data_IF_051332432408
#
_entry.id   IF_051332432408
#
_cell.length_a   1.000
_cell.length_b   1.000
_cell.length_c   1.000
_cell.angle_alpha   90.00
_cell.angle_beta   90.00
_cell.angle_gamma   90.00
#
_symmetry.space_group_name_H-M   'P 1'
#
loop_
_entity.id
_entity.type
_entity.pdbx_description
1 polymer ?
#
# COMPACT_ATOMS: atom_id res chain seq x y z
N UNK A 1 -6.76 -33.18 -6.58
CA UNK A 1 -7.45 -32.82 -6.00
C UNK A 1 -6.38 -32.90 -4.89
N UNK A 2 -5.61 -31.87 -4.33
CA UNK A 2 -4.41 -32.06 -3.37
C UNK A 2 -5.14 -31.16 -2.29
N UNK A 3 -5.28 -31.82 -0.74
CA UNK A 3 -5.41 -31.06 -0.40
C UNK A 3 -4.29 -31.00 0.76
N UNK A 4 -3.73 -29.88 0.61
CA UNK A 4 -2.74 -29.34 1.66
C UNK A 4 -2.77 -29.06 2.47
N UNK A 5 -2.68 -30.19 3.29
CA UNK A 5 -2.61 -29.66 4.93
C UNK A 5 -1.35 -29.38 5.24
N UNK A 6 -1.25 -27.42 5.08
CA UNK A 6 -0.07 -26.82 5.80
C UNK A 6 -0.07 -27.06 7.37
N UNK A 7 0.95 -28.00 8.36
CA UNK A 7 0.98 -28.14 9.55
C UNK A 7 1.27 -26.82 9.98
N UNK A 8 0.16 -26.39 10.76
CA UNK A 8 0.73 -25.28 11.99
C UNK A 8 1.95 -25.00 12.27
N UNK A 9 3.00 -26.26 12.45
CA UNK A 9 4.22 -26.35 12.60
C UNK A 9 5.11 -25.82 11.36
N UNK A 10 4.88 -26.38 10.28
CA UNK A 10 5.42 -25.85 8.79
C UNK A 10 5.46 -24.61 8.50
N UNK A 11 4.37 -24.02 9.46
CA UNK A 11 3.90 -22.40 9.17
C UNK A 11 4.44 -21.61 9.95
N UNK A 12 4.98 -21.78 11.27
CA UNK A 12 5.37 -21.35 12.20
C UNK A 12 6.73 -21.38 11.84
N UNK A 13 7.79 -22.32 11.88
CA UNK A 13 8.74 -22.67 11.06
C UNK A 13 8.92 -21.62 9.65
N UNK A 14 8.37 -21.61 8.56
CA UNK A 14 8.36 -20.79 7.74
C UNK A 14 8.09 -19.36 7.93
N UNK A 15 7.69 -18.54 9.17
CA UNK A 15 7.77 -17.18 9.03
C UNK A 15 8.43 -17.11 10.38
N UNK A 16 9.42 -17.91 11.22
CA UNK A 16 10.47 -17.59 12.12
C UNK A 16 11.73 -17.44 11.16
N UNK A 17 11.47 -18.56 10.11
CA UNK A 17 12.68 -18.16 9.31
C UNK A 17 12.71 -17.02 8.38
N UNK A 18 11.75 -15.96 8.41
CA UNK A 18 11.53 -15.16 7.57
C UNK A 18 12.15 -14.11 8.25
N UNK A 19 12.77 -14.06 9.50
CA UNK A 19 13.88 -13.44 10.12
C UNK A 19 15.33 -12.70 9.66
N UNK A 20 15.77 -14.21 9.57
CA UNK A 20 17.49 -14.05 8.89
C UNK A 20 17.39 -13.77 6.96
N UNK A 21 16.22 -14.47 6.82
CA UNK A 21 15.74 -13.61 5.19
C UNK A 21 15.66 -12.67 4.93
N UNK A 22 14.98 -11.52 5.51
CA UNK A 22 15.16 -10.12 5.94
C UNK A 22 16.30 -9.40 6.18
N UNK A 23 17.02 -10.25 7.01
CA UNK A 23 18.40 -9.42 7.41
C UNK A 23 19.46 -9.91 6.60
N UNK A 24 19.19 -11.19 5.63
CA UNK A 24 20.23 -11.51 4.76
C UNK A 24 20.33 -10.21 3.66
N UNK A 25 18.71 -10.03 3.10
CA UNK A 25 18.76 -9.01 1.94
C UNK A 25 18.79 -7.67 2.32
N UNK A 26 18.97 -7.44 3.52
CA UNK A 26 19.39 -6.20 4.31
C UNK A 26 20.64 -5.39 4.06
N UNK A 27 21.35 -6.27 3.50
CA UNK A 27 22.60 -6.32 3.96
C UNK A 27 23.65 -5.27 2.39
N UNK A 28 22.58 -6.03 1.41
CA UNK A 28 23.27 -5.51 0.53
C UNK A 28 22.19 -4.65 -0.58
N UNK A 29 21.15 -4.71 -0.27
CA UNK A 29 19.78 -4.23 -0.70
C UNK A 29 19.73 -2.23 -0.81
N UNK A 30 19.47 -2.18 -1.93
CA UNK A 30 18.89 -0.68 -2.28
C UNK A 30 17.96 -0.25 -1.45
N UNK A 31 16.97 -1.08 -1.56
CA UNK A 31 16.11 -0.72 -0.23
C UNK A 31 16.07 -1.07 1.16
N UNK A 32 16.44 -0.09 1.62
CA UNK A 32 16.57 -0.01 3.43
C UNK A 32 16.10 -0.33 4.44
N UNK A 33 14.79 -0.73 4.06
CA UNK A 33 13.72 -1.48 4.72
C UNK A 33 13.35 -0.48 5.76
N UNK A 34 13.01 0.71 5.42
CA UNK A 34 12.55 2.10 6.27
C UNK A 34 11.30 1.17 7.02
N UNK A 35 11.57 1.55 8.34
CA UNK A 35 10.83 1.12 9.18
C UNK A 35 9.96 2.44 9.75
N UNK A 36 8.53 2.57 10.59
CA UNK A 36 8.21 3.77 11.03
C UNK A 36 7.93 3.51 12.78
N UNK A 37 8.15 4.24 13.56
CA UNK A 37 7.69 4.42 15.08
C UNK A 37 6.37 4.51 14.93
N UNK A 38 5.82 3.81 15.55
CA UNK A 38 4.26 3.66 15.87
C UNK A 38 4.21 2.81 17.00
N UNK A 39 2.62 3.24 17.86
CA UNK A 39 2.54 2.60 18.88
C UNK A 39 1.59 0.81 19.08
N UNK A 40 1.12 0.65 18.21
CA UNK A 40 0.91 -0.43 17.67
C UNK A 40 0.73 -0.87 15.89
N UNK A 41 0.32 -2.16 16.00
CA UNK A 41 0.53 -2.98 14.58
C UNK A 41 -1.08 -2.55 13.75
N UNK A 42 -2.01 -2.40 14.59
CA UNK A 42 -2.72 -1.95 14.34
C UNK A 42 -3.39 -0.38 14.14
N UNK A 43 -2.37 0.24 14.72
CA UNK A 43 -2.28 1.66 14.27
C UNK A 43 -1.56 1.88 12.88
N UNK A 44 -0.47 1.14 12.57
CA UNK A 44 0.38 0.99 11.13
C UNK A 44 -0.39 0.36 10.00
N UNK A 45 -1.51 -0.85 10.85
CA UNK A 45 -1.95 -1.27 9.56
C UNK A 45 -3.56 -0.22 9.14
N UNK A 46 -3.90 0.36 10.06
CA UNK A 46 -4.95 1.82 9.81
C UNK A 46 -4.21 2.68 9.16
N UNK A 47 -3.17 3.08 8.71
CA UNK A 47 -1.80 3.94 8.25
C UNK A 47 -2.00 5.22 9.08
N UNK A 48 -1.61 4.96 10.32
CA UNK A 48 -0.99 6.37 11.27
C UNK A 48 -0.38 6.91 11.22
N UNK A 49 0.86 5.80 11.08
CA UNK A 49 2.27 5.99 11.64
C UNK A 49 2.84 5.60 10.51
N UNK A 50 3.35 7.07 9.51
CA UNK A 50 3.86 6.89 7.92
C UNK A 50 4.90 7.88 7.82
N UNK A 51 5.31 8.36 9.12
CA UNK A 51 6.34 9.51 8.83
C UNK A 51 7.33 9.09 10.38
N UNK A 52 8.54 9.82 9.90
CA UNK A 52 9.99 9.60 11.39
C UNK A 52 9.32 10.06 12.64
N UNK A 53 8.11 10.73 12.74
CA UNK A 53 8.41 11.34 14.00
C UNK A 53 9.13 11.81 14.60
N UNK A 54 9.32 12.18 16.30
CA UNK A 54 10.77 12.54 16.18
C UNK A 54 12.08 11.74 16.78
N UNK A 55 10.87 10.47 16.82
CA UNK A 55 12.03 9.48 17.29
C UNK A 55 12.85 8.77 15.96
N UNK A 56 12.74 9.14 14.95
CA UNK A 56 13.34 8.66 13.58
C UNK A 56 12.69 7.69 13.14
N UNK A 57 12.78 7.60 11.65
CA UNK A 57 12.86 6.35 11.25
C UNK A 57 13.90 5.42 11.60
N UNK A 58 13.58 3.85 11.04
CA UNK A 58 14.86 2.76 11.58
C UNK A 58 15.12 2.08 10.52
N UNK A 59 15.98 1.19 10.21
CA UNK A 59 16.14 0.48 9.29
C UNK A 59 15.87 -1.13 9.80
N UNK A 60 15.53 -1.85 9.09
CA UNK A 60 15.74 -3.46 9.67
C UNK A 60 16.28 -4.14 9.21
N UNK A 61 17.42 -4.63 9.95
CA UNK A 61 18.33 -5.72 9.54
C UNK A 61 19.99 -4.90 9.98
N UNK A 62 20.80 -4.56 8.95
CA UNK A 62 22.11 -4.68 9.15
C UNK A 62 22.40 -3.24 8.97
N UNK A 63 21.36 -2.79 8.73
CA UNK A 63 21.50 -0.63 9.01
C UNK A 63 20.91 -0.58 10.09
N UNK A 64 20.55 -1.06 11.22
CA UNK A 64 19.47 -0.64 12.26
C UNK A 64 20.32 0.24 13.03
N UNK A 65 21.55 0.02 12.61
CA UNK A 65 22.92 1.13 13.88
C UNK A 65 22.59 2.65 13.18
N UNK A 66 22.13 2.42 11.94
CA UNK A 66 22.32 3.68 11.37
C UNK A 66 21.59 5.09 12.01
N UNK A 67 20.13 4.58 12.43
CA UNK A 67 19.31 5.69 13.25
C UNK A 67 18.82 5.08 14.90
N UNK A 68 19.64 5.43 15.49
CA UNK A 68 19.31 5.00 17.18
C UNK A 68 17.91 5.61 17.71
N UNK A 69 17.00 5.41 18.27
CA UNK A 69 16.22 6.84 19.00
C UNK A 69 16.91 7.03 19.33
N UNK A 70 16.69 8.74 19.70
CA UNK A 70 17.36 9.89 21.12
C UNK A 70 17.56 9.53 22.48
N UNK A 71 16.85 8.31 22.73
CA UNK A 71 16.72 8.03 23.88
C UNK A 71 16.83 6.84 24.58
N UNK A 72 17.39 6.27 25.68
CA UNK A 72 16.97 4.65 25.85
C UNK A 72 15.58 4.26 25.94
N UNK A 73 14.78 4.41 25.29
CA UNK A 73 13.17 4.16 25.68
C UNK A 73 13.16 2.94 23.83
N UNK A 74 12.31 2.01 24.84
CA UNK A 74 12.36 1.20 24.05
C UNK A 74 10.88 1.32 22.66
N UNK A 75 11.63 1.59 21.36
CA UNK A 75 10.57 1.99 20.18
C UNK A 75 10.26 1.04 19.36
N UNK A 76 8.88 0.98 19.22
CA UNK A 76 8.36 0.24 18.22
C UNK A 76 8.75 0.55 16.96
N UNK A 77 8.98 0.00 16.09
CA UNK A 77 8.84 0.08 13.92
C UNK A 77 8.64 -0.93 13.45
N UNK A 78 7.29 -0.66 12.56
CA UNK A 78 6.76 -1.48 11.63
C UNK A 78 6.70 -0.76 10.21
N UNK A 79 6.96 -2.02 8.89
CA UNK A 79 7.23 -1.80 8.02
C UNK A 79 6.38 -3.19 7.06
N UNK A 80 5.83 -3.07 5.62
CA UNK A 80 5.52 -4.48 5.34
C UNK A 80 6.83 -4.39 4.72
N UNK A 81 6.26 -6.03 4.26
CA UNK A 81 7.51 -6.69 3.02
C UNK A 81 6.52 -7.23 2.08
N UNK A 82 6.97 -7.84 0.82
CA UNK A 82 6.77 -8.70 0.29
C UNK A 82 6.80 -9.94 0.55
N UNK A 83 5.59 -10.89 -0.24
CA UNK A 83 5.81 -12.45 0.40
C UNK A 83 6.48 -13.06 -0.01
N UNK A 84 7.86 -12.57 -1.10
CA UNK A 84 8.63 -13.14 -1.89
C UNK A 84 9.99 -12.28 -2.42
N UNK A 85 10.94 -12.73 -2.31
CA UNK A 85 12.65 -12.18 -2.49
C UNK A 85 12.15 -11.47 -4.27
N UNK A 86 12.73 -10.18 -3.89
CA UNK A 86 13.01 -9.67 -2.97
C UNK A 86 12.20 -9.27 -2.14
N UNK A 87 12.33 -9.15 -0.62
CA UNK A 87 10.79 -8.66 0.39
C UNK A 87 10.95 -7.25 0.55
N UNK A 88 11.95 -6.65 0.32
CA UNK A 88 11.82 -5.25 0.75
C UNK A 88 11.25 -4.24 -0.02
N UNK A 89 9.93 -3.37 0.35
CA UNK A 89 9.01 -2.32 -0.49
C UNK A 89 9.26 -1.21 -0.63
N UNK A 90 9.07 -0.43 -1.53
CA UNK A 90 9.28 1.51 -1.12
C UNK A 90 8.06 1.31 -1.45
N UNK A 91 7.27 1.99 -0.32
CA UNK A 91 5.81 2.34 0.36
C UNK A 91 5.08 3.94 -0.39
N UNK A 92 4.22 3.99 -0.73
CA UNK A 92 3.92 5.41 -1.86
C UNK A 92 2.35 5.20 -0.75
N UNK A 93 2.31 6.92 -0.40
CA UNK A 93 1.16 7.31 0.04
C UNK A 93 0.07 8.16 -1.60
N UNK A 94 -1.16 7.66 -1.86
CA UNK A 94 -1.84 7.64 -2.95
C UNK A 94 -2.90 8.11 -2.30
N UNK A 95 -3.28 9.54 -2.88
CA UNK A 95 -4.50 9.85 -2.34
C UNK A 95 -5.69 10.29 -3.72
N UNK A 96 -6.85 9.76 -3.57
CA UNK A 96 -7.78 10.20 -4.57
C UNK A 96 -8.91 11.09 -4.27
N UNK A 97 -9.09 11.69 -5.01
CA UNK A 97 -9.64 12.98 -5.22
C UNK A 97 -11.08 12.69 -6.05
N UNK A 98 -12.13 11.88 -5.67
CA UNK A 98 -13.54 11.97 -6.37
C UNK A 98 -14.21 13.56 -7.21
N UNK A 99 -14.46 13.73 -8.32
CA UNK A 99 -15.59 15.04 -8.53
C UNK A 99 -16.37 15.16 -7.64
N UNK A 100 -16.74 16.44 -7.85
CA UNK A 100 -18.36 16.87 -7.13
C UNK A 100 -19.15 16.07 -7.83
N UNK A 101 -20.59 16.18 -7.16
CA UNK A 101 -21.99 15.43 -7.82
C UNK A 101 -22.17 16.48 -9.61
N UNK A 102 -22.42 15.50 -10.45
CA UNK A 102 -22.99 16.12 -11.66
C UNK A 102 -24.25 15.28 -11.43
N UNK A 103 -23.67 14.28 -13.27
CA UNK A 103 -24.77 14.02 -13.59
C UNK A 103 -24.59 12.35 -13.31
N UNK A 104 -23.64 11.64 -12.45
CA UNK A 104 -23.37 10.49 -11.93
C UNK A 104 -23.37 10.64 -10.28
N UNK A 105 -23.90 9.28 -10.17
CA UNK A 105 -23.81 8.79 -8.82
C UNK A 105 -22.85 8.16 -8.23
N UNK A 106 -23.14 7.39 -6.69
CA UNK A 106 -22.18 6.71 -5.98
C UNK A 106 -22.22 5.47 -7.07
N UNK A 107 -20.83 4.86 -7.06
CA UNK A 107 -20.56 3.97 -7.38
C UNK A 107 -20.02 2.56 -6.79
N UNK A 108 -19.74 1.59 -7.42
CA UNK A 108 -19.04 0.49 -6.50
C UNK A 108 -18.11 -0.05 -6.99
N UNK A 109 -16.64 -0.29 -6.52
CA UNK A 109 -15.80 -0.63 -8.24
C UNK A 109 -14.32 -1.05 -7.05
N UNK A 110 -13.39 -1.28 -7.50
CA UNK A 110 -12.09 -1.59 -8.03
C UNK A 110 -11.34 -0.64 -7.99
N UNK A 111 -10.31 -0.19 -7.56
CA UNK A 111 -9.21 1.15 -8.01
C UNK A 111 -8.45 0.49 -8.43
N UNK A 112 -7.01 0.72 -9.54
CA UNK A 112 -5.87 0.18 -9.98
C UNK A 112 -5.14 1.78 -10.60
N UNK A 113 -3.82 1.42 -10.22
CA UNK A 113 -3.14 2.59 -10.82
C UNK A 113 -1.90 2.01 -11.54
N UNK A 114 -1.38 2.78 -11.87
CA UNK A 114 0.45 2.88 -12.61
C UNK A 114 0.89 4.05 -12.37
N UNK A 115 1.84 4.03 -11.45
CA UNK A 115 2.79 5.12 -11.65
C UNK A 115 4.25 5.33 -12.54
N UNK A 116 4.19 6.03 -13.29
CA UNK A 116 5.15 6.48 -14.03
C UNK A 116 6.19 7.21 -13.44
N UNK A 117 7.29 7.14 -12.84
CA UNK A 117 8.67 7.78 -12.25
C UNK A 117 9.68 7.76 -12.87
N UNK A 118 10.62 8.51 -12.52
CA UNK A 118 11.92 8.99 -13.04
C UNK A 118 12.68 7.68 -13.21
N UNK A 119 12.66 6.49 -12.33
CA UNK A 119 13.65 5.63 -12.24
C UNK A 119 12.55 4.39 -12.50
N UNK A 120 11.42 4.23 -12.80
CA UNK A 120 10.66 3.22 -13.21
C UNK A 120 9.18 3.27 -13.21
N UNK A 121 8.31 2.15 -13.94
CA UNK A 121 7.06 2.16 -14.26
C UNK A 121 7.14 0.90 -13.11
N UNK A 122 5.83 1.35 -12.42
CA UNK A 122 5.13 0.29 -11.29
C UNK A 122 4.48 -0.85 -12.87
N UNK A 123 4.28 -1.97 -11.59
CA UNK A 123 3.16 -2.98 -12.03
C UNK A 123 1.97 -2.41 -11.65
N UNK A 124 0.58 -2.50 -12.16
CA UNK A 124 -0.47 -2.67 -11.97
C UNK A 124 -0.57 -2.36 -10.32
N UNK A 125 -1.03 -1.52 -9.82
CA UNK A 125 -1.48 -1.40 -8.50
C UNK A 125 -3.01 -1.71 -7.94
N UNK A 126 -3.53 -2.33 -7.15
CA UNK A 126 -4.73 -2.66 -6.73
C UNK A 126 -4.83 -1.75 -5.22
N UNK A 127 -5.20 -0.80 -5.16
CA UNK A 127 -5.80 -0.18 -3.93
C UNK A 127 -6.51 -0.58 -2.86
N UNK A 128 -7.35 -1.16 -3.38
CA UNK A 128 -8.77 -2.05 -2.19
C UNK A 128 -8.40 -3.45 -2.48
N UNK A 129 -8.74 -3.69 -0.98
CA UNK A 129 -8.63 -5.54 -0.79
C UNK A 129 -10.15 -5.84 -1.17
N UNK A 130 -10.93 -4.87 -1.01
CA UNK A 130 -12.71 -5.04 -1.57
C UNK A 130 -13.02 -3.92 -2.38
N UNK A 131 -13.92 -4.55 -2.89
CA UNK A 131 -14.28 -3.04 -3.77
C UNK A 131 -15.59 -2.20 -2.70
N UNK A 132 -15.09 -0.84 -3.45
CA UNK A 132 -15.22 0.03 -2.42
C UNK A 132 -16.38 0.92 -2.93
N UNK A 133 -17.11 1.52 -1.68
CA UNK A 133 -18.19 2.95 -2.49
C UNK A 133 -17.90 3.84 -3.14
N UNK A 134 -17.24 4.40 -4.01
CA UNK A 134 -17.11 5.62 -4.69
C UNK A 134 -17.88 6.82 -4.58
N UNK A 135 -18.34 8.18 -3.85
CA UNK A 135 -19.09 8.40 -3.72
C UNK A 135 -18.84 9.86 -4.04
N UNK A 136 -19.58 10.88 -4.90
CA UNK A 136 -18.70 11.93 -5.68
C UNK A 136 -18.38 13.25 -4.11
N UNK A 137 -17.48 13.78 -4.52
CA UNK A 137 -16.80 14.55 -3.58
C UNK A 137 -15.69 13.60 -2.53
N UNK A 138 -15.69 12.62 -2.38
CA UNK A 138 -15.17 11.88 -1.71
C UNK A 138 -13.83 11.82 -1.66
N UNK A 139 -13.07 11.67 -0.54
CA UNK A 139 -11.39 11.84 -0.86
C UNK A 139 -11.12 10.15 -0.15
N UNK A 140 -10.32 9.58 -0.56
CA UNK A 140 -9.43 8.46 -0.51
C UNK A 140 -7.79 8.33 -0.46
N UNK A 141 -7.54 7.37 0.48
CA UNK A 141 -6.23 7.62 1.04
C UNK A 141 -5.66 6.14 0.96
N UNK A 142 -5.08 5.68 0.17
CA UNK A 142 -4.09 4.53 0.03
C UNK A 142 -2.81 4.44 0.14
N UNK A 143 -2.23 3.35 0.96
CA UNK A 143 -0.98 3.10 1.06
C UNK A 143 -0.54 1.76 0.69
N UNK A 144 0.59 1.53 0.03
CA UNK A 144 0.80 0.31 -1.28
C UNK A 144 2.49 0.19 -1.32
N UNK A 145 2.87 -0.93 -1.02
CA UNK A 145 4.28 -1.34 -1.32
C UNK A 145 4.32 -1.47 -2.97
N UNK A 146 5.36 -1.49 -3.08
CA UNK A 146 6.02 -1.41 -4.48
C UNK A 146 7.35 -1.56 -4.43
N UNK A 147 8.20 -3.25 -5.36
CA UNK A 147 8.84 -3.68 -5.01
C UNK A 147 10.42 -2.54 -5.87
N UNK A 148 10.38 -1.34 -6.41
CA UNK A 148 11.05 -0.51 -6.74
C UNK A 148 10.71 0.59 -6.77
N UNK A 149 11.48 1.20 -6.03
CA UNK A 149 11.88 2.76 -6.09
C UNK A 149 11.30 3.63 -7.33
N UNK A 150 10.62 3.92 -7.60
CA UNK A 150 9.78 4.82 -8.64
C UNK A 150 11.14 5.94 -8.85
N UNK A 151 11.22 6.95 -7.82
CA UNK A 151 12.06 7.92 -7.99
C UNK A 151 10.95 9.30 -8.07
N UNK A 152 11.22 10.18 -8.77
CA UNK A 152 10.20 11.26 -9.04
C UNK A 152 8.87 11.16 -9.45
N UNK A 153 8.25 11.04 -9.18
CA UNK A 153 6.66 10.78 -9.62
C UNK A 153 6.43 11.76 -10.94
N UNK A 154 6.47 11.63 -12.31
CA UNK A 154 6.29 12.10 -13.38
C UNK A 154 4.73 11.96 -13.49
N UNK A 155 4.02 10.67 -14.25
CA UNK A 155 2.29 10.52 -13.95
C UNK A 155 2.00 9.89 -13.66
N UNK A 156 0.53 9.29 -13.55
CA UNK A 156 -0.75 8.33 -12.93
C UNK A 156 -1.27 7.81 -14.23
N UNK A 157 -1.33 6.96 -14.53
CA UNK A 157 -2.40 6.09 -14.87
C UNK A 157 -3.68 5.40 -13.70
N UNK A 158 -4.64 5.99 -13.95
CA UNK A 158 -5.65 5.51 -13.32
C UNK A 158 -6.60 4.93 -13.61
N UNK A 159 -6.96 3.71 -13.13
CA UNK A 159 -8.21 2.85 -13.56
C UNK A 159 -9.27 2.17 -12.24
N UNK A 160 -10.47 2.02 -13.00
CA UNK A 160 -11.20 1.83 -11.88
C UNK A 160 -12.10 0.53 -12.65
N UNK A 161 -12.56 -0.34 -12.10
CA UNK A 161 -13.72 -1.54 -12.43
C UNK A 161 -14.78 -1.34 -11.52
N UNK A 162 -15.81 -1.42 -12.26
CA UNK A 162 -17.45 -1.29 -11.56
C UNK A 162 -17.25 -2.67 -10.92
N UNK A 163 -17.83 -2.77 -10.17
CA UNK A 163 -18.83 -4.01 -8.95
C UNK A 163 -19.84 -4.43 -9.06
N UNK A 164 -21.28 -4.90 -9.80
CA UNK A 164 -22.03 -4.76 -9.47
C UNK A 164 -22.20 -5.48 -8.26
N UNK A 165 -23.66 -4.46 -7.52
CA UNK A 165 -24.13 -5.66 -6.24
C UNK A 165 -24.85 -6.33 -6.55
N UNK A 166 -24.32 -7.51 -6.16
CA UNK A 166 -25.26 -8.58 -5.68
C UNK A 166 -26.14 -9.05 -5.10
N UNK A 167 -26.25 -7.33 -4.09
CA UNK A 167 -27.71 -7.61 -2.93
C UNK A 167 -28.88 -6.16 -3.85
N UNK A 168 -28.45 -5.51 -4.68
CA UNK A 168 -29.45 -4.93 -4.96
C UNK A 168 -29.94 -4.84 -6.31
N UNK A 169 -30.85 -5.72 -6.60
CA UNK A 169 -31.52 -6.32 -8.33
C UNK A 169 -31.80 -5.23 -8.99
N UNK A 170 -32.10 -3.99 -8.72
CA UNK A 170 -33.07 -2.80 -8.97
C UNK A 170 -31.68 -2.05 -9.67
N UNK A 171 -30.47 -2.16 -9.02
CA UNK A 171 -29.16 -1.37 -9.70
C UNK A 171 -28.55 -2.29 -10.68
N UNK A 172 -28.92 -3.67 -11.17
CA UNK A 172 -28.58 -4.26 -12.09
C UNK A 172 -28.08 -3.69 -13.56
N UNK A 173 -27.64 -3.76 -14.33
CA UNK A 173 -27.13 -3.04 -15.82
C UNK A 173 -27.97 -4.27 -16.91
N UNK A 174 -29.27 -5.01 -16.48
CA UNK A 174 -29.56 -6.35 -17.29
C UNK A 174 -29.92 -5.93 -18.48
N UNK A 175 -30.39 -4.54 -18.86
CA UNK A 175 -30.41 -3.97 -20.22
C UNK A 175 -29.33 -3.63 -20.68
N UNK A 176 -28.00 -3.16 -19.90
CA UNK A 176 -27.00 -3.16 -20.68
C UNK A 176 -26.90 -1.32 -21.05
N UNK A 177 -27.93 -0.71 -20.86
CA UNK A 177 -28.41 0.60 -20.57
C UNK A 177 -27.58 2.04 -19.64
N UNK A 178 -27.39 1.16 -18.44
CA UNK A 178 -26.51 1.84 -17.36
C UNK A 178 -25.10 2.24 -18.13
N UNK A 179 -24.37 2.88 -18.01
CA UNK A 179 -22.50 3.25 -17.90
C UNK A 179 -22.11 3.81 -17.00
N UNK A 180 -21.93 3.01 -15.91
CA UNK A 180 -21.46 3.59 -14.64
C UNK A 180 -20.11 4.90 -15.23
N UNK A 181 -19.96 5.66 -14.13
CA UNK A 181 -18.97 6.71 -14.61
C UNK A 181 -18.44 7.39 -13.06
N UNK A 182 -17.21 7.45 -13.33
CA UNK A 182 -16.55 8.45 -11.78
C UNK A 182 -16.21 9.45 -12.70
N UNK A 183 -15.85 10.75 -12.03
CA UNK A 183 -15.48 11.56 -11.92
C UNK A 183 -14.19 11.75 -11.07
N UNK A 184 -12.58 12.10 -11.21
CA UNK A 184 -11.33 11.97 -10.65
C UNK A 184 -11.26 13.43 -10.82
N UNK A 185 -11.03 14.11 -9.81
CA UNK A 185 -10.67 15.89 -9.70
C UNK A 185 -9.10 15.61 -9.78
N UNK A 186 -8.29 14.80 -8.81
CA UNK A 186 -6.88 14.43 -8.12
C UNK A 186 -6.52 13.49 -7.65
N UNK A 187 -5.34 13.18 -8.49
CA UNK A 187 -4.53 12.02 -7.98
C UNK A 187 -3.32 12.01 -7.25
N UNK A 188 -3.06 12.09 -6.21
CA UNK A 188 -1.74 12.78 -5.68
C UNK A 188 -0.75 11.60 -5.19
N UNK A 189 0.31 11.25 -5.44
CA UNK A 189 1.21 10.16 -5.10
C UNK A 189 2.50 10.46 -4.62
N UNK A 190 2.91 10.13 -3.26
CA UNK A 190 3.95 10.60 -2.54
C UNK A 190 4.56 9.21 -1.97
N UNK A 191 6.19 9.46 -2.53
CA UNK A 191 6.88 8.64 -2.15
C UNK A 191 7.20 8.68 -0.22
N UNK A 192 7.25 7.66 0.26
CA UNK A 192 6.98 8.17 2.50
C UNK A 192 8.96 7.94 2.65
N UNK A 193 9.54 6.95 1.34
CA UNK A 193 11.37 7.30 2.01
C UNK A 193 11.43 8.80 2.28
N UNK A 194 11.01 9.30 1.13
CA UNK A 194 11.65 10.51 1.18
C UNK A 194 11.39 11.71 1.76
N UNK A 195 10.07 11.83 2.78
CA UNK A 195 9.52 12.58 3.46
C UNK A 195 10.16 13.16 5.10
N UNK A 196 11.14 12.26 5.08
CA UNK A 196 11.76 12.63 6.47
C UNK A 196 13.19 12.38 6.46
N UNK A 197 14.00 13.48 5.86
CA UNK A 197 15.61 13.45 6.59
C UNK A 197 15.28 14.80 7.58
#
# INVERSE_FOLDING_TARGET
MTIIVLSVGEVAACNHLRSYKFFTESINSKCPFKAYPCASEEDFQANRCLSCQQEGCAYMGMHADKNRPPSLQYVKYYLSTDEHAPFCEYHLQITIKLGQAGTFGSETGDLSLVVKGSNTVTPRITLNSSPMKLSPGSVHTFYVGVPSDVGSVQSVDFSWHHVQSITDPLHWNILGTRHPKIAVDEVDVFTVENEAE
#
